data_IF_408868255056
#
_entry.id   IF_408868255056
#
_cell.length_a   1.000
_cell.length_b   1.000
_cell.length_c   1.000
_cell.angle_alpha   90.00
_cell.angle_beta   90.00
_cell.angle_gamma   90.00
#
_symmetry.space_group_name_H-M   'P 1'
#
loop_
_entity.id
_entity.type
_entity.pdbx_description
1 polymer ?
#
# COMPACT_ATOMS: atom_id res chain seq x y z
N UNK A 1 -40.06 -16.04 78.59
CA UNK A 1 -40.85 -14.75 78.78
C UNK A 1 -41.69 -14.57 76.91
N UNK A 2 -42.65 -14.57 77.44
CA UNK A 2 -43.53 -13.88 75.63
C UNK A 2 -43.23 -12.91 75.49
N UNK A 3 -43.50 -12.18 74.28
CA UNK A 3 -44.52 -11.20 73.79
C UNK A 3 -44.34 -11.42 72.44
N UNK A 4 -45.64 -11.16 71.93
CA UNK A 4 -46.14 -11.67 70.60
C UNK A 4 -46.21 -9.52 70.20
N UNK A 5 -46.10 -9.20 68.81
CA UNK A 5 -47.34 -8.42 68.63
C UNK A 5 -46.93 -8.11 67.13
N UNK A 6 -47.96 -8.93 66.48
CA UNK A 6 -48.71 -7.89 64.95
C UNK A 6 -48.56 -6.76 64.95
N UNK A 7 -47.96 -6.87 63.07
CA UNK A 7 -49.20 -6.72 61.98
C UNK A 7 -49.42 -5.50 61.31
N UNK A 8 -49.54 -5.69 59.88
CA UNK A 8 -49.92 -4.90 59.31
C UNK A 8 -49.73 -5.15 57.79
N UNK A 9 -50.74 -5.81 56.89
CA UNK A 9 -50.60 -6.11 55.37
C UNK A 9 -51.19 -4.87 55.29
N UNK A 10 -50.39 -3.76 54.55
CA UNK A 10 -50.60 -2.96 53.18
C UNK A 10 -50.50 -3.38 51.89
N UNK A 11 -51.57 -3.65 51.55
CA UNK A 11 -51.50 -4.06 49.89
C UNK A 11 -51.40 -2.72 49.21
N UNK A 12 -50.65 -2.57 47.94
CA UNK A 12 -50.71 -1.66 47.21
C UNK A 12 -50.60 -2.36 45.72
N UNK A 13 -51.59 -2.38 45.70
CA UNK A 13 -52.27 -2.30 44.06
C UNK A 13 -52.12 -1.20 43.18
N UNK A 14 -50.89 -1.68 42.22
CA UNK A 14 -50.31 -0.60 41.40
C UNK A 14 -51.44 -0.73 39.80
N UNK A 15 -51.81 0.26 39.04
CA UNK A 15 -52.51 -0.19 38.25
C UNK A 15 -51.74 -0.44 36.98
N UNK A 16 -51.96 -1.59 36.46
CA UNK A 16 -51.70 -2.39 35.02
C UNK A 16 -52.32 -1.37 34.04
N UNK A 17 -50.97 -0.54 33.16
CA UNK A 17 -51.31 0.72 32.24
C UNK A 17 -50.43 1.02 32.13
N UNK A 18 -49.15 1.36 32.06
CA UNK A 18 -48.08 2.05 31.44
C UNK A 18 -46.68 1.16 31.19
N UNK A 19 -46.64 0.02 30.99
CA UNK A 19 -45.76 -0.69 30.54
C UNK A 19 -45.28 -1.30 29.01
N UNK A 20 -46.03 -0.43 28.18
CA UNK A 20 -46.10 -1.35 26.61
C UNK A 20 -45.06 0.33 25.55
N UNK A 21 -45.16 1.04 26.15
CA UNK A 21 -44.53 2.43 25.80
C UNK A 21 -42.82 2.50 25.54
N UNK A 22 -41.83 1.95 26.20
CA UNK A 22 -40.98 2.20 26.41
C UNK A 22 -39.77 1.18 25.44
N UNK A 23 -40.63 0.13 24.86
CA UNK A 23 -39.66 -0.79 24.48
C UNK A 23 -39.58 -0.54 22.54
N UNK A 24 -40.89 0.09 21.79
CA UNK A 24 -40.40 0.54 20.74
C UNK A 24 -39.78 1.91 20.09
N UNK A 25 -39.22 2.45 20.82
CA UNK A 25 -38.03 3.47 20.52
C UNK A 25 -36.34 3.38 20.66
N UNK A 26 -36.33 2.04 21.39
CA UNK A 26 -34.96 2.00 21.74
C UNK A 26 -34.27 1.16 20.17
N UNK A 27 -35.52 0.61 19.47
CA UNK A 27 -34.76 -0.40 18.10
C UNK A 27 -34.30 0.33 16.76
N UNK A 28 -35.08 1.56 17.42
CA UNK A 28 -34.98 2.55 15.73
C UNK A 28 -34.00 3.43 15.87
N UNK A 29 -32.93 3.56 16.90
CA UNK A 29 -31.55 4.23 16.75
C UNK A 29 -30.33 3.71 16.79
N UNK A 30 -30.61 2.48 16.51
CA UNK A 30 -29.02 1.38 16.07
C UNK A 30 -28.89 1.47 14.59
N UNK A 31 -29.98 1.67 13.71
CA UNK A 31 -29.85 1.73 12.19
C UNK A 31 -29.42 3.22 11.15
N UNK A 32 -28.69 4.04 12.33
CA UNK A 32 -28.36 5.29 11.78
C UNK A 32 -26.71 5.48 12.21
N UNK A 33 -26.06 4.32 12.75
CA UNK A 33 -24.87 4.27 12.14
C UNK A 33 -24.55 3.88 10.99
N UNK A 34 -24.88 4.50 10.11
CA UNK A 34 -24.20 4.15 8.43
C UNK A 34 -22.59 4.19 8.14
N UNK A 35 -22.15 3.10 8.84
CA UNK A 35 -20.44 3.36 8.45
C UNK A 35 -20.31 4.29 7.38
N UNK A 36 -19.57 5.24 8.37
CA UNK A 36 -18.45 5.28 7.47
C UNK A 36 -17.43 4.76 6.61
N UNK A 37 -17.86 4.09 5.63
CA UNK A 37 -16.76 3.45 4.93
C UNK A 37 -15.81 4.58 3.97
N UNK A 38 -14.84 4.59 5.03
CA UNK A 38 -13.88 5.42 4.30
C UNK A 38 -13.87 5.18 2.89
N UNK A 39 -13.70 5.76 1.71
CA UNK A 39 -13.40 5.51 0.45
C UNK A 39 -12.51 4.76 0.33
N UNK A 40 -12.46 3.49 -0.23
CA UNK A 40 -11.57 2.65 -0.73
C UNK A 40 -10.24 3.68 -1.07
N UNK A 41 -9.00 3.86 -0.32
CA UNK A 41 -7.72 4.28 -1.12
C UNK A 41 -7.32 3.75 -2.47
N UNK A 42 -7.52 2.82 -2.89
CA UNK A 42 -7.37 2.67 -4.20
C UNK A 42 -8.35 2.93 -5.71
N UNK A 43 -8.59 4.47 -5.65
CA UNK A 43 -9.37 4.88 -6.69
C UNK A 43 -8.66 4.42 -8.25
N UNK A 44 -9.14 3.53 -8.71
CA UNK A 44 -8.96 3.43 -10.23
C UNK A 44 -8.40 1.91 -10.18
N UNK A 45 -8.28 1.06 -8.75
CA UNK A 45 -7.83 -0.63 -9.02
C UNK A 45 -8.69 -1.23 -8.70
N UNK A 46 -9.48 -2.57 -9.37
CA UNK A 46 -10.32 -3.27 -8.98
C UNK A 46 -9.49 -4.16 -7.56
N UNK A 47 -10.60 -4.60 -6.36
CA UNK A 47 -9.89 -5.56 -5.56
C UNK A 47 -9.13 -6.61 -5.95
N UNK A 48 -9.26 -7.39 -7.42
CA UNK A 48 -8.76 -8.16 -7.77
C UNK A 48 -7.01 -7.96 -8.07
N UNK A 49 -6.95 -6.70 -8.74
CA UNK A 49 -5.91 -6.02 -9.18
C UNK A 49 -4.84 -5.70 -7.60
N UNK A 50 -5.82 -5.08 -6.46
CA UNK A 50 -4.63 -4.78 -5.12
C UNK A 50 -4.11 -6.04 -4.67
N UNK A 51 -5.07 -7.38 -4.55
CA UNK A 51 -4.92 -8.82 -4.40
C UNK A 51 -3.33 -9.06 -5.16
N UNK A 52 -3.32 -8.98 -6.56
CA UNK A 52 -2.43 -9.35 -7.01
C UNK A 52 -1.04 -8.46 -6.75
N UNK A 53 -0.96 -6.99 -6.91
CA UNK A 53 -0.32 -6.24 -6.16
C UNK A 53 0.20 -6.29 -5.16
N UNK A 54 -0.56 -7.32 -3.97
CA UNK A 54 0.00 -7.26 -2.54
C UNK A 54 0.65 -8.90 -2.35
N UNK A 55 0.27 -9.76 -3.37
CA UNK A 55 0.41 -11.01 -3.57
C UNK A 55 2.09 -10.86 -4.35
N UNK A 56 2.20 -10.05 -4.75
CA UNK A 56 3.60 -10.07 -5.81
C UNK A 56 4.67 -9.32 -4.74
N UNK A 57 4.43 -8.99 -3.77
CA UNK A 57 4.53 -8.10 -2.75
C UNK A 57 5.47 -6.55 -3.19
N UNK A 58 4.23 -5.77 -3.60
CA UNK A 58 3.95 -4.46 -3.66
C UNK A 58 2.96 -4.19 -2.31
N UNK A 59 3.65 -2.79 -1.42
CA UNK A 59 3.71 -2.40 -0.20
C UNK A 59 2.71 -0.74 -1.11
N UNK A 60 1.74 -0.59 0.17
CA UNK A 60 0.93 0.16 -0.13
C UNK A 60 1.29 2.11 0.07
N UNK A 61 1.64 2.52 -0.57
CA UNK A 61 2.27 4.05 0.00
C UNK A 61 1.20 4.95 -0.55
N UNK A 62 1.32 6.22 -0.39
CA UNK A 62 0.59 7.86 -0.68
C UNK A 62 0.20 7.68 -2.16
N UNK A 63 1.42 6.71 -2.75
CA UNK A 63 1.21 7.10 -4.54
C UNK A 63 0.72 6.06 -4.92
N UNK A 64 0.19 4.91 -4.29
CA UNK A 64 -0.65 4.06 -5.25
C UNK A 64 0.65 2.34 -4.54
N UNK A 65 0.65 1.42 -5.38
CA UNK A 65 1.63 0.19 -5.35
C UNK A 65 3.19 0.56 -5.42
N UNK A 66 4.15 0.29 -4.59
CA UNK A 66 5.69 0.60 -4.95
C UNK A 66 6.04 -1.15 -4.66
N UNK A 67 7.08 -1.43 -5.19
CA UNK A 67 7.74 -2.39 -5.45
C UNK A 67 9.19 -2.06 -5.55
N UNK A 68 9.80 -2.17 -4.64
CA UNK A 68 11.74 -2.67 -5.02
C UNK A 68 11.73 -1.25 -4.20
N UNK A 69 10.98 -0.33 -3.45
CA UNK A 69 11.36 0.78 -2.64
C UNK A 69 12.63 0.00 -1.57
N UNK A 70 12.84 -0.90 -0.43
CA UNK A 70 13.26 -1.22 0.20
C UNK A 70 14.17 -2.71 -0.21
N UNK A 71 13.66 -3.04 -1.29
CA UNK A 71 14.34 -4.05 -1.80
C UNK A 71 14.47 -4.36 -3.07
N UNK A 72 14.45 -5.43 -3.74
CA UNK A 72 15.34 -6.70 -4.48
C UNK A 72 15.77 -5.63 -5.71
N UNK A 73 15.39 -5.25 -6.54
CA UNK A 73 15.90 -3.77 -7.71
C UNK A 73 16.95 -3.43 -7.64
N UNK A 74 18.37 -3.90 -7.04
CA UNK A 74 19.36 -3.13 -6.58
C UNK A 74 20.25 -3.26 -7.66
N UNK A 75 21.90 -2.35 -7.64
CA UNK A 75 22.60 -1.74 -8.22
C UNK A 75 24.02 -2.04 -7.87
N UNK A 76 25.34 -2.23 -8.59
CA UNK A 76 26.61 -2.45 -8.19
C UNK A 76 26.78 -0.92 -8.02
N UNK A 77 27.82 -0.63 -7.82
CA UNK A 77 28.42 0.93 -8.08
C UNK A 77 28.27 1.39 -9.08
N UNK A 78 27.91 2.70 -9.52
CA UNK A 78 28.84 2.92 -10.71
C UNK A 78 27.78 2.49 -12.35
N UNK A 79 27.18 1.03 -11.58
CA UNK A 79 26.54 0.65 -12.69
C UNK A 79 24.51 0.32 -12.55
N UNK A 80 24.00 0.28 -14.13
CA UNK A 80 23.13 0.58 -14.79
C UNK A 80 22.31 -1.18 -14.91
N UNK A 81 23.52 -2.15 -15.21
CA UNK A 81 22.69 -3.35 -15.91
C UNK A 81 22.42 -4.47 -14.32
N UNK A 82 21.27 -4.90 -14.74
CA UNK A 82 20.55 -5.81 -14.26
C UNK A 82 21.08 -6.89 -13.91
N UNK A 83 21.30 -7.69 -12.65
CA UNK A 83 22.24 -9.11 -12.61
C UNK A 83 21.07 -9.62 -13.35
N UNK A 84 21.03 -10.72 -13.37
CA UNK A 84 20.49 -12.13 -13.67
C UNK A 84 19.14 -12.25 -13.04
N UNK A 85 19.49 -12.61 -11.65
CA UNK A 85 18.70 -12.74 -10.60
C UNK A 85 17.57 -11.77 -10.58
N UNK A 86 18.10 -10.22 -10.79
CA UNK A 86 17.36 -8.95 -10.38
C UNK A 86 16.09 -9.40 -11.46
N UNK A 87 16.98 -9.40 -12.63
CA UNK A 87 16.12 -9.51 -14.10
C UNK A 87 14.95 -10.70 -13.91
N UNK A 88 14.94 -11.66 -13.21
CA UNK A 88 13.82 -12.46 -13.25
C UNK A 88 12.94 -11.76 -12.10
N UNK A 89 13.62 -11.22 -11.12
CA UNK A 89 12.38 -11.18 -10.35
C UNK A 89 11.40 -9.74 -11.43
N UNK A 90 11.72 -8.94 -12.11
CA UNK A 90 11.95 -7.91 -12.21
C UNK A 90 10.27 -8.58 -13.71
N UNK A 91 10.75 -9.61 -14.49
CA UNK A 91 10.25 -9.93 -15.24
C UNK A 91 9.17 -10.77 -15.18
N UNK A 92 9.20 -11.50 -13.52
CA UNK A 92 8.23 -12.46 -13.10
C UNK A 92 7.33 -10.49 -12.18
N UNK A 93 7.24 -9.53 -12.11
CA UNK A 93 6.63 -8.27 -11.79
C UNK A 93 6.31 -8.16 -13.06
N UNK A 94 6.39 -7.95 -13.90
CA UNK A 94 5.82 -7.42 -15.38
C UNK A 94 4.89 -8.63 -15.51
N UNK A 95 5.10 -9.65 -15.46
CA UNK A 95 4.32 -10.97 -16.22
C UNK A 95 2.72 -10.77 -15.09
N UNK A 96 3.22 -10.41 -13.95
CA UNK A 96 1.89 -10.45 -12.88
C UNK A 96 0.96 -9.50 -12.95
N UNK A 97 1.49 -8.21 -13.58
CA UNK A 97 0.76 -6.96 -13.72
C UNK A 97 0.04 -6.77 -14.99
N UNK A 98 0.81 -7.71 -15.75
CA UNK A 98 0.15 -7.95 -17.39
C UNK A 98 -1.14 -8.91 -16.96
N UNK A 99 -0.91 -9.45 -16.29
CA UNK A 99 -2.32 -10.92 -16.01
C UNK A 99 -3.43 -10.10 -15.47
N UNK A 100 -2.58 -9.35 -14.13
CA UNK A 100 -3.88 -8.71 -13.69
C UNK A 100 -4.46 -6.91 -14.31
N UNK A 101 -4.13 -7.23 -15.71
CA UNK A 101 -4.34 -6.00 -16.73
C UNK A 101 -4.08 -4.58 -16.21
N UNK A 102 -3.01 -4.65 -15.33
CA UNK A 102 -2.42 -3.37 -15.00
C UNK A 102 -1.31 -3.07 -15.80
N UNK A 103 -1.35 -2.11 -16.93
CA UNK A 103 -1.25 -1.66 -17.84
C UNK A 103 -0.07 -0.25 -18.06
N UNK A 104 -0.09 0.27 -16.89
CA UNK A 104 0.52 1.57 -16.69
C UNK A 104 0.94 1.79 -14.83
N UNK A 105 2.55 1.73 -15.49
CA UNK A 105 3.74 1.85 -14.19
C UNK A 105 4.24 2.91 -14.37
N UNK A 106 4.71 3.43 -12.94
CA UNK A 106 5.79 4.68 -13.46
C UNK A 106 7.56 3.23 -12.42
N UNK A 107 8.36 3.68 -12.99
CA UNK A 107 9.80 3.29 -13.16
C UNK A 107 10.44 4.26 -12.33
N UNK A 108 10.98 3.76 -11.22
CA UNK A 108 12.05 5.27 -10.79
C UNK A 108 13.21 4.67 -10.53
N UNK A 109 14.19 5.21 -11.10
CA UNK A 109 15.89 5.10 -10.58
C UNK A 109 16.26 5.99 -9.60
N UNK A 110 16.90 5.42 -8.73
CA UNK A 110 17.79 6.33 -7.45
C UNK A 110 19.25 6.15 -7.80
N UNK A 111 20.00 6.99 -6.80
CA UNK A 111 21.85 6.59 -6.91
C UNK A 111 21.61 6.90 -5.37
N UNK A 112 23.11 6.60 -4.81
CA UNK A 112 23.51 6.54 -3.64
C UNK A 112 24.33 8.55 -3.55
N UNK A 113 24.74 8.51 -2.42
CA UNK A 113 25.40 10.04 -2.03
C UNK A 113 26.84 10.31 -2.69
N UNK A 114 27.17 9.46 -3.61
CA UNK A 114 28.52 9.79 -4.46
C UNK A 114 28.33 10.09 -5.61
N UNK A 115 28.99 11.23 -5.79
CA UNK A 115 28.90 11.76 -7.45
C UNK A 115 28.56 13.25 -7.60
N UNK A 116 28.56 13.59 -8.70
CA UNK A 116 27.99 14.81 -9.23
C UNK A 116 26.62 14.88 -9.58
N UNK A 117 25.44 16.02 -9.31
CA UNK A 117 24.34 15.91 -9.28
C UNK A 117 23.39 15.56 -10.39
N UNK A 118 24.32 16.13 -11.69
CA UNK A 118 23.81 15.69 -13.02
C UNK A 118 23.94 13.95 -13.84
N UNK A 119 25.30 13.63 -13.18
CA UNK A 119 25.64 12.63 -13.61
C UNK A 119 24.79 11.50 -12.84
N UNK A 120 24.41 11.54 -11.32
CA UNK A 120 23.73 10.64 -10.92
C UNK A 120 21.92 10.47 -11.20
N UNK A 121 21.61 11.69 -11.39
CA UNK A 121 20.05 12.13 -12.61
C UNK A 121 20.32 11.09 -13.63
N UNK A 122 21.32 10.94 -14.11
CA UNK A 122 21.39 10.06 -15.58
C UNK A 122 21.52 9.01 -15.49
N UNK A 123 22.66 8.46 -14.43
CA UNK A 123 22.71 7.28 -14.06
C UNK A 123 21.50 6.56 -13.07
N UNK A 124 20.93 7.25 -12.48
CA UNK A 124 19.73 6.70 -11.80
C UNK A 124 18.70 6.35 -12.87
N UNK A 125 17.98 7.30 -13.76
CA UNK A 125 17.41 7.66 -15.44
C UNK A 125 17.08 6.40 -16.16
N UNK A 126 18.87 5.82 -16.36
CA UNK A 126 19.54 4.57 -16.90
C UNK A 126 18.92 2.98 -16.16
N UNK A 127 19.54 3.59 -14.96
CA UNK A 127 18.84 2.56 -13.98
C UNK A 127 17.33 1.99 -14.22
N UNK A 128 16.44 3.06 -14.10
CA UNK A 128 15.01 2.84 -14.53
C UNK A 128 14.76 2.58 -16.04
N UNK A 129 15.71 3.00 -17.23
CA UNK A 129 15.24 2.44 -18.34
C UNK A 129 15.58 1.08 -17.86
N UNK A 130 16.89 0.44 -18.07
CA UNK A 130 16.68 -1.07 -18.38
C UNK A 130 15.69 -2.05 -17.35
N UNK A 131 15.13 -1.49 -16.14
CA UNK A 131 14.01 -2.02 -15.47
C UNK A 131 12.84 -1.83 -16.70
N UNK A 132 12.47 -0.86 -17.14
CA UNK A 132 11.63 -0.52 -18.21
C UNK A 132 11.16 -1.58 -19.47
N UNK A 133 12.71 -1.52 -19.88
CA UNK A 133 12.61 -2.81 -20.60
C UNK A 133 12.36 -3.50 -21.13
N UNK A 134 12.63 -4.52 -19.30
CA UNK A 134 12.53 -5.72 -18.95
C UNK A 134 11.08 -5.75 -18.52
N UNK A 135 10.10 -4.93 -17.89
CA UNK A 135 8.65 -5.01 -18.39
C UNK A 135 8.26 -4.78 -19.49
N UNK A 136 8.91 -4.25 -20.92
CA UNK A 136 8.41 -3.99 -21.69
C UNK A 136 8.35 -5.51 -22.60
N UNK A 137 9.41 -6.35 -22.52
CA UNK A 137 10.22 -8.15 -22.89
C UNK A 137 8.82 -8.45 -22.52
N UNK A 138 8.23 -8.59 -21.41
CA UNK A 138 7.55 -9.60 -20.93
C UNK A 138 6.19 -8.69 -20.84
N UNK A 139 5.86 -8.02 -21.91
CA UNK A 139 4.53 -7.70 -22.62
C UNK A 139 4.04 -6.52 -22.06
N UNK A 140 4.66 -5.49 -21.25
CA UNK A 140 3.84 -4.26 -20.99
C UNK A 140 4.04 -3.31 -22.17
N UNK A 141 2.84 -2.66 -22.37
CA UNK A 141 3.04 -1.44 -22.84
C UNK A 141 4.13 0.07 -22.75
N UNK A 142 5.04 -0.22 -23.55
CA UNK A 142 5.55 0.97 -23.44
C UNK A 142 5.46 2.53 -23.54
N UNK A 143 4.24 3.11 -24.01
CA UNK A 143 3.27 4.16 -23.96
C UNK A 143 3.26 4.09 -22.76
N UNK A 144 2.66 3.49 -21.89
CA UNK A 144 2.05 3.29 -20.52
C UNK A 144 2.97 3.45 -19.58
N UNK A 145 4.78 3.40 -19.65
CA UNK A 145 5.59 3.30 -18.54
C UNK A 145 6.54 4.75 -18.56
N UNK A 146 6.43 5.32 -17.55
CA UNK A 146 6.59 6.49 -17.46
C UNK A 146 8.06 5.60 -16.94
N UNK A 147 9.08 6.71 -17.07
CA UNK A 147 10.93 6.40 -16.77
C UNK A 147 11.33 7.69 -15.86
N UNK A 148 11.53 7.79 -14.96
CA UNK A 148 11.87 8.86 -14.10
C UNK A 148 13.22 8.40 -13.40
N UNK A 149 14.23 9.20 -13.55
CA UNK A 149 15.58 9.21 -12.77
C UNK A 149 15.42 10.46 -11.28
N UNK A 150 15.76 10.19 -10.51
CA UNK A 150 15.34 10.49 -9.09
C UNK A 150 17.16 10.79 -8.02
N UNK A 151 17.95 10.78 -8.94
CA UNK A 151 19.27 10.69 -8.55
C UNK A 151 19.40 10.44 -7.01
N UNK A 152 19.66 11.43 -6.13
CA UNK A 152 20.19 11.15 -4.75
C UNK A 152 18.80 10.94 -3.98
N UNK A 153 17.47 11.74 -4.21
CA UNK A 153 16.67 11.96 -3.90
C UNK A 153 15.63 10.70 -3.49
N UNK A 154 15.24 10.91 -1.92
CA UNK A 154 14.43 9.73 -1.09
C UNK A 154 15.36 8.56 -0.86
N UNK A 155 16.79 9.12 -0.16
CA UNK A 155 17.28 7.32 0.24
C UNK A 155 16.57 6.94 1.40
N UNK A 156 16.84 5.49 1.09
CA UNK A 156 16.52 4.78 2.31
C UNK A 156 17.31 3.93 2.99
N UNK A 157 18.35 4.31 2.96
CA UNK A 157 19.85 3.82 3.63
C UNK A 157 20.31 4.77 4.05
N UNK A 158 21.15 4.74 5.38
CA UNK A 158 22.02 5.79 5.84
C UNK A 158 23.32 6.04 4.51
N UNK A 159 23.42 7.04 3.82
CA UNK A 159 24.58 7.31 2.87
C UNK A 159 25.62 6.86 3.43
N UNK A 160 26.47 7.44 4.65
CA UNK A 160 27.48 7.44 5.66
C UNK A 160 27.89 6.03 5.64
N UNK A 161 27.03 4.98 5.62
CA UNK A 161 27.84 2.96 5.70
C UNK A 161 27.76 3.10 4.20
N UNK A 162 28.46 2.20 3.87
CA UNK A 162 28.47 1.35 2.80
C UNK A 162 27.24 0.30 2.17
N UNK A 163 26.51 -0.17 3.34
CA UNK A 163 25.48 -0.70 3.14
C UNK A 163 24.03 0.23 2.38
N UNK A 164 24.05 0.87 3.68
CA UNK A 164 23.17 2.10 3.21
C UNK A 164 23.24 2.63 1.63
N UNK A 165 24.17 2.58 1.07
CA UNK A 165 24.89 3.51 0.04
C UNK A 165 24.19 2.62 -0.79
N UNK A 166 24.73 0.99 -0.79
CA UNK A 166 24.39 -0.02 -1.53
C UNK A 166 22.57 -0.44 -1.62
N UNK A 167 21.87 -0.01 -0.45
CA UNK A 167 19.82 0.28 -0.50
C UNK A 167 19.35 1.45 -1.43
N UNK A 168 20.58 2.47 -1.43
CA UNK A 168 19.95 3.37 -2.22
C UNK A 168 20.14 3.63 -3.76
N UNK A 169 21.01 2.72 -4.54
CA UNK A 169 21.80 2.39 -5.83
C UNK A 169 20.63 1.34 -6.00
N UNK A 170 19.20 1.49 -6.56
CA UNK A 170 18.03 0.98 -6.44
C UNK A 170 16.72 1.80 -7.71
N UNK A 171 16.16 0.67 -8.06
CA UNK A 171 14.91 1.03 -8.59
C UNK A 171 13.74 0.55 -7.98
N UNK A 172 12.36 1.19 -8.43
CA UNK A 172 10.99 1.17 -8.26
C UNK A 172 10.09 1.16 -8.77
N UNK A 173 9.12 0.05 -8.98
CA UNK A 173 8.13 0.07 -10.04
C UNK A 173 6.98 0.71 -9.13
N UNK A 174 6.17 1.44 -9.49
CA UNK A 174 4.78 2.07 -8.91
C UNK A 174 3.90 1.98 -9.61
N UNK A 175 2.60 1.27 -9.27
CA UNK A 175 1.59 1.45 -9.66
C UNK A 175 0.45 2.22 -9.39
N UNK A 176 0.40 3.75 -9.72
CA UNK A 176 -0.57 4.58 -9.18
C UNK A 176 -1.76 4.48 -9.48
N UNK A 177 -3.25 4.12 -8.72
CA UNK A 177 -4.20 4.95 -9.47
C UNK A 177 -4.30 5.84 -10.06
N UNK A 178 -5.31 5.83 -11.02
CA UNK A 178 -6.01 6.96 -12.55
C UNK A 178 -6.82 7.52 -11.56
#
# INVERSE_FOLDING_TARGET
MRVQSKGSMMNNTFPVGIRRLCVGSALLLCMLLGGCKAPPLHRGLTQTQVTALKSAGFQETQQGFEFGSTGPILFDFDRYNLKPDVRRIVERIGRTLRSAGINGVRVYGYSDQEGVDEYDLELSRRRAEVVAIELVDVGLDTKRIAIVGKGKSDPVGDNKTPVGRAQNRRAAIVVSPR
#
